data_IF_244485430178
#
_entry.id   IF_244485430178
#
_cell.length_a   1.000
_cell.length_b   1.000
_cell.length_c   1.000
_cell.angle_alpha   90.00
_cell.angle_beta   90.00
_cell.angle_gamma   90.00
#
_symmetry.space_group_name_H-M   'P 1'
#
loop_
_entity.id
_entity.type
_entity.pdbx_description
1 polymer ?
#
# COMPACT_ATOMS: atom_id res chain seq x y z
N UNK A 1 -12.05 -8.38 -15.16
CA UNK A 1 -10.54 -7.97 -14.76
C UNK A 1 -11.06 -8.13 -12.82
N UNK A 2 -9.60 -8.70 -12.26
CA UNK A 2 -9.69 -8.98 -10.76
C UNK A 2 -9.86 -7.33 -10.06
N UNK A 3 -10.79 -7.30 -9.55
CA UNK A 3 -10.45 -5.55 -8.60
C UNK A 3 -9.63 -5.83 -7.49
N UNK A 4 -7.89 -5.70 -7.71
CA UNK A 4 -7.30 -5.91 -7.17
C UNK A 4 -7.38 -4.96 -6.05
N UNK A 5 -6.99 -5.19 -4.62
CA UNK A 5 -7.59 -3.70 -3.47
C UNK A 5 -6.02 -3.24 -3.53
N UNK A 6 -5.79 -1.87 -2.65
CA UNK A 6 -4.31 -1.58 -1.98
C UNK A 6 -3.91 -2.70 -1.24
N UNK A 7 -4.28 -3.81 -0.43
CA UNK A 7 -4.01 -4.93 0.61
C UNK A 7 -3.64 -5.73 -0.39
N UNK A 8 -4.49 -6.57 -1.13
CA UNK A 8 -4.15 -7.43 -2.25
C UNK A 8 -2.91 -6.79 -2.89
N UNK A 9 -2.31 -5.98 -3.28
CA UNK A 9 -1.12 -5.41 -4.36
C UNK A 9 -0.02 -5.23 -3.10
N UNK A 10 -0.45 -4.80 -1.87
CA UNK A 10 0.61 -4.82 -1.32
C UNK A 10 1.59 -6.33 -0.47
N UNK A 11 0.36 -7.07 -0.31
CA UNK A 11 0.66 -8.75 -0.02
C UNK A 11 1.58 -9.01 -1.32
N UNK A 12 1.17 -9.06 -2.32
CA UNK A 12 1.85 -9.43 -2.96
C UNK A 12 3.39 -8.83 -3.39
N UNK A 13 3.71 -7.38 -3.57
CA UNK A 13 4.18 -6.64 -2.97
C UNK A 13 5.59 -6.73 -1.76
N UNK A 14 5.07 -7.33 -0.66
CA UNK A 14 5.86 -7.56 0.04
C UNK A 14 6.57 -9.06 -0.21
N UNK A 15 5.40 -10.20 -0.57
CA UNK A 15 6.13 -11.83 -0.72
C UNK A 15 6.93 -11.98 0.36
N UNK A 16 7.48 -12.66 0.48
CA UNK A 16 8.38 -13.61 1.07
C UNK A 16 9.72 -12.66 2.20
N UNK A 17 9.88 -11.32 1.72
CA UNK A 17 10.65 -10.11 2.13
C UNK A 17 9.87 -9.48 2.84
N UNK A 18 10.77 -8.76 4.06
CA UNK A 18 10.12 -7.65 4.50
C UNK A 18 10.72 -6.66 4.07
N UNK A 19 10.19 -5.51 3.54
CA UNK A 19 9.61 -4.45 3.02
C UNK A 19 9.71 -3.16 3.70
N UNK A 20 10.07 -1.87 3.31
CA UNK A 20 10.27 -0.31 3.65
C UNK A 20 8.65 -0.31 3.13
N UNK A 21 7.71 0.70 4.10
CA UNK A 21 6.42 1.27 3.59
C UNK A 21 6.91 2.32 1.96
N UNK A 22 7.81 2.78 2.03
CA UNK A 22 7.95 3.62 0.60
C UNK A 22 8.03 2.17 -0.57
N UNK A 23 8.76 1.30 -0.78
CA UNK A 23 8.82 -0.03 -1.51
C UNK A 23 7.78 -0.24 -2.00
N UNK A 24 6.94 -0.48 -0.78
CA UNK A 24 5.05 -0.97 -0.88
C UNK A 24 4.66 -0.05 -1.35
N UNK A 25 4.72 1.15 -0.85
CA UNK A 25 3.41 2.21 -1.53
C UNK A 25 3.77 2.37 -2.71
N UNK A 26 5.54 2.49 -3.70
CA UNK A 26 5.56 2.73 -4.69
C UNK A 26 5.06 1.24 -5.92
N UNK A 27 5.15 0.46 -5.07
CA UNK A 27 4.52 -0.69 -5.94
C UNK A 27 2.93 -0.59 -6.29
N UNK A 28 2.09 -0.30 -5.54
CA UNK A 28 1.02 -0.21 -4.82
C UNK A 28 0.22 1.22 -5.86
N UNK A 29 0.82 2.14 -5.62
CA UNK A 29 0.61 3.51 -6.42
C UNK A 29 1.12 3.16 -7.98
N UNK A 30 2.09 2.66 -8.40
CA UNK A 30 2.42 2.04 -9.84
C UNK A 30 1.16 1.49 -10.59
N UNK A 31 0.86 0.56 -9.69
CA UNK A 31 -0.43 -0.31 -10.29
C UNK A 31 -2.03 0.65 -10.40
N UNK A 32 -1.81 1.26 -9.69
CA UNK A 32 -3.63 1.71 -9.11
C UNK A 32 -4.22 3.51 -9.36
N UNK A 33 -2.70 3.76 -9.69
CA UNK A 33 -2.37 5.46 -9.96
C UNK A 33 -3.92 6.05 -11.07
N UNK A 34 -3.50 5.32 -12.40
CA UNK A 34 -4.32 5.28 -13.58
C UNK A 34 -6.01 5.27 -13.35
N UNK A 35 -6.12 4.25 -11.72
CA UNK A 35 -7.36 4.18 -11.68
C UNK A 35 -8.06 5.23 -11.10
N UNK A 36 -7.11 5.70 -9.86
CA UNK A 36 -7.58 6.74 -8.78
C UNK A 36 -7.94 8.18 -9.81
N UNK A 37 -6.65 8.17 -10.64
CA UNK A 37 -6.98 9.37 -11.44
C UNK A 37 -8.06 9.49 -12.00
N UNK A 38 -8.74 8.10 -12.67
CA UNK A 38 -9.82 8.26 -13.25
C UNK A 38 -11.07 8.61 -11.90
N UNK A 39 -11.05 7.85 -10.75
CA UNK A 39 -11.94 7.70 -9.70
C UNK A 39 -12.17 9.44 -9.46
N UNK A 40 -11.21 10.63 -9.58
CA UNK A 40 -11.09 11.57 -8.91
C UNK A 40 -11.09 12.58 -9.30
N UNK A 41 -11.05 12.19 -10.71
CA UNK A 41 -11.45 13.17 -11.96
C UNK A 41 -10.52 14.79 -11.67
N UNK A 42 -10.83 15.88 -12.39
CA UNK A 42 -10.17 16.63 -12.51
C UNK A 42 -9.47 17.54 -11.56
N UNK A 43 -9.81 17.26 -10.14
CA UNK A 43 -10.11 18.44 -9.08
C UNK A 43 -8.84 18.17 -8.39
N UNK A 44 -8.37 17.19 -8.50
CA UNK A 44 -7.14 17.11 -7.59
C UNK A 44 -5.74 17.02 -8.44
N UNK A 45 -4.47 17.26 -8.05
CA UNK A 45 -3.47 17.33 -8.33
C UNK A 45 -2.51 15.75 -8.06
N UNK A 46 -1.83 15.38 -9.00
CA UNK A 46 -1.45 13.96 -8.69
C UNK A 46 -0.53 13.76 -7.60
N UNK A 47 0.01 14.88 -7.77
CA UNK A 47 0.63 15.25 -5.75
C UNK A 47 -0.24 14.76 -4.55
N UNK A 48 -1.46 15.79 -4.74
CA UNK A 48 -1.87 15.72 -3.77
C UNK A 48 -3.20 14.38 -3.75
N UNK A 49 -3.44 13.81 -4.50
CA UNK A 49 -3.82 12.43 -4.83
C UNK A 49 -2.80 10.93 -4.35
N UNK A 50 -1.87 11.61 -4.24
CA UNK A 50 -0.40 10.30 -3.86
C UNK A 50 -0.72 10.34 -2.67
N UNK A 51 -0.22 11.81 -1.90
CA UNK A 51 -0.25 12.45 -0.98
C UNK A 51 -1.67 11.49 0.21
N UNK A 52 -2.60 11.90 -0.21
CA UNK A 52 -3.91 11.42 0.57
C UNK A 52 -4.11 10.09 0.10
N UNK A 53 -3.84 9.67 -0.70
CA UNK A 53 -3.72 7.81 -0.85
C UNK A 53 -2.76 7.06 -0.05
N UNK A 54 -1.89 7.67 0.10
CA UNK A 54 -0.36 6.93 1.18
C UNK A 54 -0.76 7.26 2.73
N UNK A 55 -1.82 7.82 2.79
CA UNK A 55 -2.02 8.22 4.08
C UNK A 55 -2.92 7.12 4.13
N UNK A 56 -4.41 6.94 3.55
CA UNK A 56 -5.15 5.82 3.58
C UNK A 56 -4.50 4.24 3.54
N UNK A 57 -3.35 4.09 2.62
CA UNK A 57 -2.79 3.23 2.69
C UNK A 57 -1.87 2.87 3.96
N UNK A 58 -1.21 3.59 4.05
CA UNK A 58 -0.56 3.79 6.21
C UNK A 58 -1.52 2.91 7.00
N UNK A 59 -2.30 3.53 6.70
CA UNK A 59 -3.66 3.04 7.69
C UNK A 59 -3.92 1.92 7.26
N UNK A 60 -4.53 1.32 5.92
CA UNK A 60 -5.02 -0.32 5.92
C UNK A 60 -4.04 -1.23 6.29
N UNK A 61 -2.82 -0.66 6.17
CA UNK A 61 -1.54 -1.72 6.81
C UNK A 61 -1.26 -2.07 7.74
N UNK A 62 -1.80 -0.63 9.14
CA UNK A 62 -1.59 -0.84 10.49
C UNK A 62 -3.00 -1.59 11.04
N UNK A 63 -3.80 -1.51 9.98
CA UNK A 63 -5.13 -2.18 10.61
C UNK A 63 -5.25 -3.68 10.33
N UNK A 64 -4.86 -3.95 9.39
CA UNK A 64 -4.86 -5.57 8.80
C UNK A 64 -4.10 -6.40 9.26
N UNK A 65 -5.27 -7.39 9.83
CA UNK A 65 -4.04 -8.34 10.74
C UNK A 65 -2.91 -9.37 9.82
N UNK A 66 -3.61 -8.91 8.39
CA UNK A 66 -1.76 -9.80 7.78
C UNK A 66 -1.11 -9.01 7.73
N UNK A 67 -0.55 -7.96 7.92
CA UNK A 67 0.40 -7.01 8.12
C UNK A 67 1.21 -6.73 9.40
N UNK A 68 2.12 -6.81 9.70
CA UNK A 68 3.24 -6.57 10.54
C UNK A 68 4.35 -5.69 10.64
N UNK A 69 4.45 -4.76 11.05
CA UNK A 69 5.25 -3.88 11.20
C UNK A 69 6.73 -4.33 11.96
N UNK A 70 7.77 -4.48 11.82
CA UNK A 70 9.02 -4.91 12.25
C UNK A 70 9.64 -3.83 12.76
N UNK A 71 10.82 -4.14 13.76
CA UNK A 71 11.73 -2.85 14.74
C UNK A 71 12.05 -2.24 13.57
N UNK A 72 12.53 -2.67 12.81
CA UNK A 72 13.03 -1.84 11.43
C UNK A 72 12.81 -0.83 10.60
N UNK A 73 10.90 -0.89 11.12
CA UNK A 73 10.41 0.08 9.66
C UNK A 73 10.06 -1.00 8.79
N UNK A 74 10.22 -1.75 8.78
CA UNK A 74 9.96 -2.57 7.34
C UNK A 74 8.67 -3.41 7.63
N UNK A 75 7.52 -3.57 7.34
CA UNK A 75 6.41 -4.93 7.09
C UNK A 75 6.79 -6.07 6.45
N UNK A 76 6.41 -6.76 6.93
CA UNK A 76 5.90 -8.40 6.72
C UNK A 76 4.34 -8.94 6.65
N UNK A 77 4.39 -10.01 5.99
CA UNK A 77 2.99 -10.43 5.92
C UNK A 77 3.52 -11.82 7.12
N UNK A 78 4.73 -12.20 7.24
CA UNK A 78 4.89 -13.22 8.04
C UNK A 78 4.67 -13.07 9.27
N UNK A 79 3.58 -13.78 10.19
CA UNK A 79 3.73 -13.84 11.65
C UNK A 79 4.38 -13.33 12.84
N UNK A 80 5.19 -12.39 13.23
CA UNK A 80 6.11 -12.39 14.16
C UNK A 80 5.79 -13.95 15.26
N UNK A 81 6.75 -15.28 15.25
CA UNK A 81 6.84 -15.73 16.11
C UNK A 81 6.97 -15.38 17.32
N UNK A 82 6.09 -15.29 18.62
CA UNK A 82 6.58 -14.99 19.88
C UNK A 82 7.87 -15.08 20.64
#
# INVERSE_FOLDING_TARGET
MENLSMIDIAKEAIGNSSKTFDEIFSTVSKKLLNNWKLEAGENISENELLEKKRGEFYKLLTIDSRFFRNNDGTWTTVRPTK
#
